data_IF_680214857958
#
_entry.id   IF_680214857958
#
_cell.length_a   1.000
_cell.length_b   1.000
_cell.length_c   1.000
_cell.angle_alpha   90.00
_cell.angle_beta   90.00
_cell.angle_gamma   90.00
#
_symmetry.space_group_name_H-M   'P 1'
#
loop_
_entity.id
_entity.type
_entity.pdbx_description
1 polymer ?
#
# COMPACT_ATOMS: atom_id res chain seq x y z
N UNK A 1 -2.64 -50.72 16.63
CA UNK A 1 -2.81 -50.14 18.62
C UNK A 1 -3.30 -48.57 18.61
N UNK A 2 -4.36 -47.62 19.21
CA UNK A 2 -5.26 -47.67 19.58
C UNK A 2 -6.23 -46.57 19.39
N UNK A 3 -7.38 -47.15 18.75
CA UNK A 3 -8.72 -46.55 19.17
C UNK A 3 -8.81 -45.23 18.92
N UNK A 4 -9.91 -44.76 18.50
CA UNK A 4 -11.11 -44.43 18.23
C UNK A 4 -11.68 -44.67 19.29
N UNK A 5 -12.49 -43.81 20.15
CA UNK A 5 -13.08 -43.51 21.27
C UNK A 5 -13.75 -42.28 21.08
N UNK A 6 -14.68 -41.28 20.90
CA UNK A 6 -16.43 -41.89 21.40
C UNK A 6 -17.71 -41.20 20.44
N UNK A 7 -18.59 -41.60 20.00
CA UNK A 7 -19.92 -41.02 20.02
C UNK A 7 -21.14 -41.07 21.25
N UNK A 8 -21.71 -40.12 21.34
CA UNK A 8 -22.90 -39.79 21.76
C UNK A 8 -23.15 -38.55 21.98
N UNK A 9 -24.17 -37.95 21.56
CA UNK A 9 -25.48 -38.70 21.38
C UNK A 9 -26.54 -37.35 22.35
N UNK A 10 -27.61 -36.84 21.97
CA UNK A 10 -28.31 -36.22 22.62
C UNK A 10 -28.83 -35.21 22.94
N UNK A 11 -29.25 -34.40 22.29
CA UNK A 11 -30.67 -33.32 21.87
C UNK A 11 -30.97 -32.72 23.28
N UNK A 12 -31.37 -31.60 23.08
CA UNK A 12 -32.64 -31.28 23.81
C UNK A 12 -32.92 -29.46 23.00
N UNK A 13 -34.60 -29.92 22.35
CA UNK A 13 -35.13 -28.90 22.11
C UNK A 13 -35.56 -28.10 23.48
N UNK A 14 -35.68 -26.67 23.29
CA UNK A 14 -36.14 -26.16 23.87
C UNK A 14 -36.62 -24.63 23.58
N UNK A 15 -37.64 -24.47 22.87
CA UNK A 15 -38.69 -23.79 22.60
C UNK A 15 -38.86 -22.78 23.45
N UNK A 16 -37.90 -21.71 23.42
CA UNK A 16 -38.87 -20.84 24.66
C UNK A 16 -38.85 -19.19 24.27
N UNK A 17 -40.20 -18.93 23.62
CA UNK A 17 -40.84 -17.73 23.80
C UNK A 17 -39.65 -15.90 23.49
N UNK A 18 -40.25 -15.72 22.33
CA UNK A 18 -40.44 -14.00 22.15
C UNK A 18 -40.46 -13.23 23.20
N UNK A 19 -39.37 -12.42 23.86
CA UNK A 19 -39.74 -11.20 24.67
C UNK A 19 -39.23 -10.46 23.68
N UNK A 20 -40.35 -9.25 23.88
CA UNK A 20 -39.68 -8.16 23.07
C UNK A 20 -38.22 -7.45 23.48
N UNK A 21 -37.57 -7.28 22.75
CA UNK A 21 -36.43 -5.72 22.74
C UNK A 21 -36.66 -5.02 21.65
N UNK A 22 -37.11 -4.32 21.80
CA UNK A 22 -37.79 -2.91 20.92
C UNK A 22 -35.68 -2.40 21.42
N UNK A 23 -35.54 -2.50 20.58
CA UNK A 23 -33.97 -1.83 20.36
C UNK A 23 -34.09 -1.06 18.94
N UNK A 24 -34.39 0.06 19.22
CA UNK A 24 -34.88 1.39 17.87
C UNK A 24 -33.78 1.30 17.68
N UNK A 25 -32.80 0.36 16.51
CA UNK A 25 -31.58 0.67 15.91
C UNK A 25 -31.63 2.07 15.03
N UNK A 26 -31.34 2.67 16.12
CA UNK A 26 -30.95 5.02 15.44
C UNK A 26 -29.84 3.98 13.78
N UNK A 27 -30.44 4.10 12.72
CA UNK A 27 -29.64 3.92 11.68
C UNK A 27 -29.09 5.48 11.26
N UNK A 28 -28.30 5.35 12.49
CA UNK A 28 -27.40 6.69 12.15
C UNK A 28 -26.30 6.17 10.70
N UNK A 29 -27.28 7.02 9.72
CA UNK A 29 -26.32 7.09 8.40
C UNK A 29 -24.97 7.78 8.52
N UNK A 30 -23.87 6.17 7.87
CA UNK A 30 -22.98 7.18 8.55
C UNK A 30 -22.49 8.60 7.69
N UNK A 31 -22.12 9.17 8.57
CA UNK A 31 -21.80 10.64 8.50
C UNK A 31 -20.68 10.88 7.74
N UNK A 32 -20.48 10.85 6.44
CA UNK A 32 -19.57 10.72 5.32
C UNK A 32 -18.71 12.39 6.13
N UNK A 33 -17.65 12.36 6.02
CA UNK A 33 -16.99 13.28 6.48
C UNK A 33 -17.13 13.83 5.79
N UNK A 34 -17.14 15.80 6.28
CA UNK A 34 -17.27 16.36 5.33
C UNK A 34 -15.94 16.92 4.19
N UNK A 35 -17.18 17.51 2.90
CA UNK A 35 -15.90 17.40 1.67
C UNK A 35 -14.54 18.34 2.44
N UNK A 36 -13.31 17.87 2.05
CA UNK A 36 -12.27 18.79 2.55
C UNK A 36 -11.95 19.87 2.09
N UNK A 37 -12.02 21.22 3.13
CA UNK A 37 -11.82 22.67 2.26
C UNK A 37 -10.93 22.18 0.75
N UNK A 38 -10.75 22.93 0.12
CA UNK A 38 -9.76 23.10 -0.96
C UNK A 38 -8.36 23.81 -0.36
N UNK A 39 -8.37 24.03 0.79
CA UNK A 39 -7.09 24.74 1.18
C UNK A 39 -6.95 23.59 2.09
N UNK A 40 -7.25 22.58 3.19
CA UNK A 40 -7.19 21.58 3.56
C UNK A 40 -6.54 20.67 2.70
N UNK A 41 -7.32 19.77 1.44
CA UNK A 41 -6.90 18.89 0.53
C UNK A 41 -5.82 19.26 0.12
N UNK A 42 -5.15 20.75 -0.29
CA UNK A 42 -3.92 21.00 -1.01
C UNK A 42 -3.06 21.17 0.52
N UNK A 43 -2.96 21.11 1.27
CA UNK A 43 -1.88 20.69 2.94
C UNK A 43 -1.72 19.72 2.93
N UNK A 44 -2.57 18.98 2.79
CA UNK A 44 -2.43 17.21 2.78
C UNK A 44 -1.66 17.27 2.06
N UNK A 45 -1.57 17.20 0.56
CA UNK A 45 -1.38 16.49 -0.85
C UNK A 45 0.53 17.03 -0.65
N UNK A 46 0.17 18.36 -0.50
CA UNK A 46 1.94 19.27 -0.25
C UNK A 46 2.67 18.00 0.91
N UNK A 47 1.76 18.12 2.27
CA UNK A 47 2.59 17.34 3.31
C UNK A 47 2.60 15.94 2.77
N UNK A 48 1.83 15.02 1.63
CA UNK A 48 2.22 13.95 1.15
C UNK A 48 3.62 13.89 0.25
N UNK A 49 3.45 14.76 -0.44
CA UNK A 49 4.56 14.94 -1.27
C UNK A 49 5.82 15.32 -0.77
N UNK A 50 5.59 16.13 0.19
CA UNK A 50 7.16 16.58 1.24
C UNK A 50 7.81 15.03 1.73
N UNK A 51 6.54 14.52 2.58
CA UNK A 51 7.03 13.07 2.88
C UNK A 51 7.76 12.48 1.87
N UNK A 52 7.42 11.84 0.74
CA UNK A 52 7.71 10.96 -0.17
C UNK A 52 8.96 11.36 -0.73
N UNK A 53 9.37 12.89 -1.24
CA UNK A 53 10.25 13.64 -0.96
C UNK A 53 11.87 13.21 -0.40
N UNK A 54 11.36 12.89 0.77
CA UNK A 54 12.23 12.72 2.20
C UNK A 54 12.42 11.31 2.18
N UNK A 55 12.01 10.08 1.75
CA UNK A 55 11.70 9.19 2.03
C UNK A 55 12.49 8.34 0.88
N UNK A 56 12.08 8.90 -0.30
CA UNK A 56 13.06 8.82 -1.44
C UNK A 56 14.28 9.07 -1.56
N UNK A 57 14.83 10.08 -0.92
CA UNK A 57 16.39 10.91 -1.18
C UNK A 57 16.73 9.83 0.15
N UNK A 58 16.46 8.97 1.20
CA UNK A 58 16.93 7.60 2.44
C UNK A 58 16.96 6.41 1.56
N UNK A 59 15.68 6.12 0.22
CA UNK A 59 15.86 5.07 -0.84
C UNK A 59 16.60 5.54 -1.68
N UNK A 60 17.43 6.59 -2.79
CA UNK A 60 18.24 6.36 -3.27
C UNK A 60 19.95 5.81 -3.21
N UNK A 61 20.39 6.21 -1.24
CA UNK A 61 21.14 5.96 -1.05
C UNK A 61 21.57 4.49 -0.26
N UNK A 62 20.17 4.28 0.38
CA UNK A 62 20.05 3.09 1.53
C UNK A 62 20.69 1.42 0.36
N UNK A 63 20.57 1.53 -0.82
CA UNK A 63 20.87 0.59 -1.65
C UNK A 63 22.56 0.35 -1.74
N UNK A 64 23.30 1.21 -1.00
CA UNK A 64 24.59 1.11 -1.37
C UNK A 64 24.72 0.11 0.40
N UNK A 65 24.07 0.37 0.93
CA UNK A 65 24.17 -0.65 1.98
C UNK A 65 23.26 -1.71 2.66
N UNK A 66 22.18 -1.87 1.74
CA UNK A 66 21.48 -3.12 1.71
C UNK A 66 21.04 -3.33 0.56
N UNK A 67 19.80 -4.52 0.51
CA UNK A 67 19.69 -5.26 -1.32
C UNK A 67 18.54 -4.01 -1.47
N UNK A 68 18.24 -3.86 -2.84
CA UNK A 68 17.81 -2.87 -3.49
C UNK A 68 16.01 -3.37 -3.05
N UNK A 69 15.65 -5.06 -2.93
CA UNK A 69 14.47 -4.90 -2.76
C UNK A 69 14.16 -4.63 -1.17
N UNK A 70 15.18 -4.67 -0.24
CA UNK A 70 15.16 -4.20 1.26
C UNK A 70 14.69 -2.77 1.42
N UNK A 71 15.56 -2.45 0.64
CA UNK A 71 15.52 -0.66 0.09
C UNK A 71 13.81 -0.29 -0.16
N UNK A 72 13.16 -0.85 -1.30
CA UNK A 72 12.00 -0.74 -1.25
C UNK A 72 10.89 -0.99 -0.98
N UNK A 73 11.07 -2.35 -0.11
CA UNK A 73 10.27 -3.17 0.81
C UNK A 73 10.03 -1.16 2.28
N UNK A 74 11.02 -1.13 2.53
CA UNK A 74 10.93 -0.21 3.59
C UNK A 74 10.55 1.41 3.16
N UNK A 75 10.81 1.78 2.27
CA UNK A 75 9.80 2.98 1.22
C UNK A 75 9.09 3.03 1.30
N UNK A 76 8.44 1.91 0.45
CA UNK A 76 7.00 1.29 0.51
C UNK A 76 6.01 1.46 1.46
N UNK A 77 6.69 0.48 2.85
CA UNK A 77 6.02 0.44 3.81
C UNK A 77 5.88 1.92 4.54
N UNK A 78 7.13 2.84 4.66
CA UNK A 78 7.04 4.11 4.89
C UNK A 78 5.56 5.04 4.43
N UNK A 79 5.18 4.66 3.08
CA UNK A 79 4.44 5.43 2.23
C UNK A 79 3.29 4.81 2.55
N UNK A 80 3.03 3.56 2.85
CA UNK A 80 1.57 2.97 3.07
C UNK A 80 1.10 3.41 4.67
N UNK A 81 2.35 4.04 5.60
CA UNK A 81 2.21 4.63 6.95
C UNK A 81 1.76 5.99 6.56
N UNK A 82 1.51 6.89 5.53
CA UNK A 82 1.30 8.43 5.33
C UNK A 82 -0.16 8.58 5.93
N UNK A 83 0.04 9.50 6.17
CA UNK A 83 -1.47 10.35 7.00
C UNK A 83 -1.99 10.86 5.60
N UNK A 84 -3.00 9.74 4.88
CA UNK A 84 -4.18 10.45 4.12
C UNK A 84 -5.34 11.15 4.25
N UNK A 85 -5.67 10.73 5.84
CA UNK A 85 -6.98 11.63 6.03
C UNK A 85 -7.70 12.63 5.67
N UNK A 86 -7.04 13.98 5.39
CA UNK A 86 -7.46 15.08 4.88
C UNK A 86 -7.65 15.06 3.07
N UNK A 87 -6.54 14.09 2.40
CA UNK A 87 -6.49 14.30 1.29
C UNK A 87 -7.48 14.03 -0.15
N UNK A 88 -7.46 14.52 -1.03
CA UNK A 88 -8.61 14.00 -1.73
C UNK A 88 -8.63 11.94 -1.98
N UNK A 89 -9.94 11.35 -2.21
CA UNK A 89 -9.63 10.33 -2.68
C UNK A 89 -8.78 9.98 -3.70
N UNK A 90 -9.39 10.56 -4.63
CA UNK A 90 -8.68 10.67 -6.21
C UNK A 90 -6.66 10.68 -5.84
N UNK A 91 -6.35 11.77 -5.00
CA UNK A 91 -5.09 11.67 -4.89
C UNK A 91 -4.45 10.47 -4.00
N UNK A 92 -4.67 10.16 -2.79
CA UNK A 92 -4.70 8.97 -2.14
C UNK A 92 -4.76 7.74 -2.88
N UNK A 93 -5.93 7.45 -3.47
CA UNK A 93 -5.95 6.88 -4.79
C UNK A 93 -5.05 6.40 -6.07
N UNK A 94 -4.86 7.67 -6.31
CA UNK A 94 -3.04 7.58 -7.29
C UNK A 94 -1.93 7.56 -6.59
N UNK A 95 -1.94 7.73 -5.04
CA UNK A 95 -0.87 7.45 -4.48
C UNK A 95 -0.73 5.97 -4.12
N UNK A 96 -1.49 5.62 -3.65
CA UNK A 96 -1.72 3.87 -3.53
C UNK A 96 -1.05 2.94 -4.57
N UNK A 97 -1.77 3.58 -5.79
CA UNK A 97 -1.56 2.57 -7.02
C UNK A 97 0.03 3.36 -7.14
N UNK A 98 0.62 4.45 -7.03
CA UNK A 98 2.47 4.35 -7.16
C UNK A 98 2.80 3.66 -6.19
N UNK A 99 2.58 3.06 -4.84
CA UNK A 99 3.00 2.33 -4.00
C UNK A 99 3.49 1.33 -4.48
N UNK A 100 2.16 0.27 -5.36
CA UNK A 100 1.80 -0.61 -5.49
C UNK A 100 2.61 -0.97 -6.84
N UNK A 101 3.20 -0.22 -7.61
CA UNK A 101 3.75 -0.17 -8.87
C UNK A 101 5.36 -0.39 -8.63
N UNK A 102 5.78 0.47 -7.25
CA UNK A 102 6.83 0.03 -6.08
C UNK A 102 7.46 -1.52 -5.79
N UNK A 103 6.23 -1.60 -5.35
CA UNK A 103 5.99 -2.76 -4.90
C UNK A 103 6.18 -4.33 -5.79
N UNK A 104 5.31 -4.11 -6.87
CA UNK A 104 5.52 -5.03 -8.13
C UNK A 104 6.90 -5.37 -8.82
N UNK A 105 7.63 -4.06 -8.68
CA UNK A 105 9.52 -4.35 -8.81
C UNK A 105 9.56 -5.33 -8.17
N UNK A 106 9.67 -5.87 -6.77
CA UNK A 106 10.02 -6.82 -5.60
C UNK A 106 9.93 -8.18 -6.60
N UNK A 107 9.25 -8.56 -7.30
CA UNK A 107 9.13 -9.36 -8.50
C UNK A 107 10.43 -9.83 -8.69
N UNK A 108 10.81 -8.82 -9.28
CA UNK A 108 12.50 -9.09 -10.44
C UNK A 108 13.49 -8.77 -9.35
N UNK A 109 13.53 -8.00 -8.17
CA UNK A 109 14.45 -7.13 -7.95
C UNK A 109 14.64 -8.10 -6.51
N UNK A 110 14.36 -8.94 -5.79
CA UNK A 110 14.77 -9.87 -5.03
C UNK A 110 14.84 -10.99 -5.64
N UNK A 111 15.28 -11.45 -7.30
CA UNK A 111 16.19 -11.66 -7.75
C UNK A 111 17.74 -11.71 -7.58
N UNK A 112 18.00 -10.48 -7.12
CA UNK A 112 19.61 -10.16 -6.82
C UNK A 112 19.77 -9.49 -5.51
N UNK A 113 19.65 -10.32 -5.07
CA UNK A 113 20.20 -10.02 -2.94
C UNK A 113 20.85 -9.62 -2.93
N UNK A 114 22.55 -9.87 -3.63
CA UNK A 114 23.95 -9.12 -3.53
C UNK A 114 23.83 -8.02 -4.01
N UNK A 115 23.07 -7.10 -4.38
CA UNK A 115 23.26 -6.48 -5.97
C UNK A 115 23.33 -5.03 -4.12
N UNK A 116 24.43 -4.04 -4.30
CA UNK A 116 24.79 -2.80 -4.16
C UNK A 116 25.45 -1.81 -4.85
N UNK A 117 24.83 -0.31 -4.03
CA UNK A 117 25.17 0.85 -5.17
C UNK A 117 24.12 2.02 -5.18
N UNK A 118 24.66 2.92 -6.17
CA UNK A 118 23.10 3.98 -5.76
C UNK A 118 22.26 3.22 -6.67
N UNK A 119 21.02 3.53 -6.34
CA UNK A 119 19.48 2.87 -6.57
C UNK A 119 19.59 2.52 -8.20
N UNK A 120 19.98 3.68 -8.78
CA UNK A 120 19.77 4.41 -10.40
C UNK A 120 20.99 3.37 -11.43
N UNK A 121 22.32 2.73 -10.68
CA UNK A 121 23.07 2.08 -11.68
C UNK A 121 22.78 0.89 -10.91
N UNK A 122 21.66 -0.10 -9.78
CA UNK A 122 21.15 -0.82 -9.77
C UNK A 122 20.31 -1.30 -10.60
N UNK A 123 19.51 -0.24 -10.96
CA UNK A 123 18.28 -0.27 -11.89
C UNK A 123 18.86 -0.46 -13.49
N UNK A 124 20.23 0.17 -13.95
CA UNK A 124 20.61 0.14 -15.37
C UNK A 124 21.57 -1.31 -15.51
N UNK A 125 22.33 -1.85 -14.19
CA UNK A 125 22.17 -3.21 -14.27
C UNK A 125 21.33 -4.36 -14.44
N UNK A 126 20.36 -4.10 -13.55
CA UNK A 126 18.76 -5.20 -13.42
C UNK A 126 18.25 -4.59 -15.10
N UNK A 127 18.30 -3.79 -15.61
CA UNK A 127 17.82 -3.77 -16.92
C UNK A 127 18.90 -3.95 -18.82
N UNK A 128 19.97 -4.66 -17.69
CA UNK A 128 20.80 -5.21 -18.76
C UNK A 128 21.12 -6.16 -18.34
N UNK A 129 20.37 -7.05 -17.55
CA UNK A 129 20.05 -8.53 -17.61
C UNK A 129 18.84 -9.34 -18.31
N UNK A 130 19.12 -10.66 -18.08
CA UNK A 130 17.98 -11.02 -18.50
C UNK A 130 16.42 -10.89 -18.49
N UNK A 131 16.56 -10.55 -16.62
CA UNK A 131 14.94 -9.92 -16.43
C UNK A 131 14.67 -8.51 -17.00
N UNK A 132 15.89 -7.57 -17.74
CA UNK A 132 15.76 -6.47 -18.18
C UNK A 132 14.45 -6.03 -18.67
N UNK A 133 14.10 -6.81 -19.39
CA UNK A 133 12.48 -6.24 -20.32
C UNK A 133 11.12 -6.19 -19.67
N UNK A 134 11.23 -7.01 -18.57
CA UNK A 134 10.51 -6.85 -17.53
C UNK A 134 10.00 -6.25 -16.52
N UNK A 135 11.67 -5.93 -16.29
CA UNK A 135 12.29 -4.63 -15.47
C UNK A 135 11.82 -3.39 -15.69
N UNK A 136 12.31 -3.19 -16.77
CA UNK A 136 11.98 -1.89 -17.77
C UNK A 136 10.40 -1.58 -17.90
N UNK A 137 9.81 -2.81 -18.47
CA UNK A 137 8.04 -2.17 -18.14
C UNK A 137 7.41 -2.12 -16.40
N UNK A 138 8.24 -2.07 -15.24
CA UNK A 138 7.80 -2.25 -14.12
C UNK A 138 8.46 -0.54 -13.80
N UNK A 139 9.48 -0.25 -14.64
CA UNK A 139 9.85 1.09 -14.09
C UNK A 139 8.95 1.71 -14.76
N UNK A 140 8.79 1.68 -15.92
CA UNK A 140 7.74 2.35 -16.82
C UNK A 140 6.40 2.72 -16.22
N UNK A 141 5.71 1.53 -15.11
CA UNK A 141 4.79 1.83 -14.24
C UNK A 141 4.77 2.16 -13.37
N UNK A 142 5.53 2.76 -12.21
CA UNK A 142 6.07 3.60 -11.51
C UNK A 142 6.34 5.11 -12.29
N UNK A 143 6.86 5.05 -13.01
CA UNK A 143 7.15 6.89 -13.73
C UNK A 143 5.21 7.16 -14.27
N UNK A 144 4.44 5.83 -15.03
CA UNK A 144 3.22 6.18 -15.52
C UNK A 144 2.02 6.46 -14.05
N UNK A 145 1.96 6.04 -13.29
CA UNK A 145 1.31 6.32 -11.50
C UNK A 145 2.22 7.29 -11.22
N UNK A 146 3.23 7.92 -11.30
CA UNK A 146 3.74 9.09 -11.31
C UNK A 146 2.89 10.56 -11.74
N UNK A 147 2.68 10.00 -13.18
CA UNK A 147 2.40 10.88 -13.65
C UNK A 147 0.73 11.32 -13.61
N UNK A 148 0.07 10.32 -12.68
CA UNK A 148 -1.37 10.26 -12.67
C UNK A 148 -2.20 11.06 -11.32
N UNK A 149 -0.43 10.97 -10.13
CA UNK A 149 -0.30 11.78 -9.26
C UNK A 149 -0.46 13.26 -9.83
N UNK A 150 0.53 13.63 -10.29
CA UNK A 150 1.15 15.07 -10.89
C UNK A 150 -0.41 15.70 -11.35
N UNK A 151 -1.23 15.13 -12.30
CA UNK A 151 -2.26 14.54 -13.08
C UNK A 151 -3.50 15.63 -11.85
N UNK A 152 -3.37 14.76 -11.09
CA UNK A 152 -4.46 14.81 -9.85
C UNK A 152 -3.50 16.43 -9.08
N UNK A 153 -2.71 16.65 -8.48
CA UNK A 153 -2.18 18.14 -8.30
C UNK A 153 -2.59 19.12 -9.04
N UNK A 154 -2.57 18.96 -10.01
CA UNK A 154 -3.03 20.00 -11.24
C UNK A 154 -4.16 20.74 -11.70
N UNK A 155 -5.17 19.75 -11.06
CA UNK A 155 -6.74 19.60 -10.97
C UNK A 155 -7.30 20.42 -10.16
#
# INVERSE_FOLDING_TARGET
MNNLKRIALLIAFCSFLIACADSGADKQKPVQPAPATTAAAKACMDSIIAFDSRVGTIRNHACEKQSLSKTITEYTEALENADFAACPVAFKNAFLKHIQAWRNALAVTDKYPELRGEMHDLFNKIESSDDGPVFKTLVADIWATWADIEKVMKS
#
